data_IF_643857309240
#
_entry.id   IF_643857309240
#
_cell.length_a   1.000
_cell.length_b   1.000
_cell.length_c   1.000
_cell.angle_alpha   90.00
_cell.angle_beta   90.00
_cell.angle_gamma   90.00
#
_symmetry.space_group_name_H-M   'P 1'
#
loop_
_entity.id
_entity.type
_entity.pdbx_description
1 polymer ?
#
# COMPACT_ATOMS: atom_id res chain seq x y z
N UNK A 1 -22.77 15.56 -10.12
CA UNK A 1 -21.97 15.28 -9.71
C UNK A 1 -21.33 13.87 -10.53
N UNK A 2 -19.88 14.07 -10.28
CA UNK A 2 -18.97 13.51 -11.11
C UNK A 2 -19.27 11.22 -10.49
N UNK A 3 -19.16 10.85 -11.96
CA UNK A 3 -19.84 9.46 -11.33
C UNK A 3 -18.49 8.93 -12.04
N UNK A 4 -17.85 7.69 -11.00
CA UNK A 4 -16.94 7.16 -11.52
C UNK A 4 -16.86 5.35 -11.63
N UNK A 5 -16.53 5.03 -12.38
CA UNK A 5 -16.37 3.38 -12.00
C UNK A 5 -14.88 2.99 -11.82
N UNK A 6 -15.23 2.56 -10.39
CA UNK A 6 -13.60 1.78 -10.00
C UNK A 6 -13.71 0.24 -10.30
N UNK A 7 -12.29 -0.25 -10.71
CA UNK A 7 -12.26 -1.74 -11.56
C UNK A 7 -11.05 -2.13 -10.79
N UNK A 8 -11.36 -3.02 -9.63
CA UNK A 8 -10.36 -3.64 -8.61
C UNK A 8 -10.35 -4.87 -8.82
N UNK A 9 -9.01 -5.84 -9.01
CA UNK A 9 -8.75 -7.41 -8.83
C UNK A 9 -8.88 -7.66 -7.35
N UNK A 10 -8.42 -6.11 -6.50
CA UNK A 10 -8.50 -6.68 -5.09
C UNK A 10 -9.56 -5.89 -4.30
N UNK A 11 -9.91 -6.60 -3.62
CA UNK A 11 -11.08 -5.70 -2.92
C UNK A 11 -10.91 -6.47 -1.21
N UNK A 12 -11.57 -5.49 -0.12
CA UNK A 12 -11.14 -6.38 1.13
C UNK A 12 -12.86 -7.51 1.76
N UNK A 13 -12.72 -8.59 0.70
CA UNK A 13 -13.75 -9.46 1.04
C UNK A 13 -13.88 -10.47 2.61
N UNK A 14 -12.49 -9.76 3.47
CA UNK A 14 -12.69 -10.26 4.83
C UNK A 14 -12.04 -8.82 5.77
N UNK A 15 -12.14 -8.74 6.74
CA UNK A 15 -11.91 -7.73 8.20
C UNK A 15 -10.43 -7.72 7.42
N UNK A 16 -9.75 -8.61 7.80
CA UNK A 16 -8.52 -8.76 7.83
C UNK A 16 -7.31 -8.80 6.20
N UNK A 17 -8.45 -8.46 4.45
CA UNK A 17 -7.98 -8.25 3.87
C UNK A 17 -6.99 -7.22 3.78
N UNK A 18 -5.99 -7.73 2.45
CA UNK A 18 -5.02 -6.88 2.38
C UNK A 18 -5.28 -5.29 1.34
N UNK A 19 -6.80 -5.09 1.04
CA UNK A 19 -7.03 -4.52 -0.11
C UNK A 19 -8.06 -3.21 0.86
N UNK A 20 -7.84 -2.96 2.12
CA UNK A 20 -8.31 -2.17 2.72
C UNK A 20 -7.93 -0.31 2.39
N UNK A 21 -6.70 -0.80 1.54
CA UNK A 21 -6.62 0.78 1.33
C UNK A 21 -7.81 1.48 -0.24
N UNK A 22 -7.98 0.37 -1.04
CA UNK A 22 -8.55 0.25 -1.90
C UNK A 22 -9.99 0.84 -1.19
N UNK A 23 -10.80 0.41 -0.79
CA UNK A 23 -12.02 0.36 0.16
C UNK A 23 -12.21 1.55 0.79
N UNK A 24 -11.07 2.26 1.26
CA UNK A 24 -10.47 3.71 1.97
C UNK A 24 -10.81 4.62 1.37
N UNK A 25 -10.37 4.50 0.02
CA UNK A 25 -9.67 5.19 -1.26
C UNK A 25 -11.76 5.71 -1.60
N UNK A 26 -12.02 4.70 -2.12
CA UNK A 26 -13.63 4.92 -2.67
C UNK A 26 -14.29 5.50 -1.31
N UNK A 27 -14.01 5.02 -0.02
CA UNK A 27 -15.28 5.85 1.03
C UNK A 27 -14.72 7.24 1.01
N UNK A 28 -13.22 7.73 1.07
CA UNK A 28 -13.41 9.11 1.03
C UNK A 28 -13.53 10.05 -0.63
N UNK A 29 -13.04 9.17 -1.39
CA UNK A 29 -14.13 10.06 -2.59
C UNK A 29 -15.34 9.90 -2.62
N UNK A 30 -16.51 8.99 -1.57
CA UNK A 30 -17.67 9.03 -1.71
C UNK A 30 -18.33 10.57 -0.79
N UNK A 31 -17.52 10.75 0.20
CA UNK A 31 -17.85 11.33 1.19
C UNK A 31 -17.09 12.91 0.51
N UNK A 32 -16.47 13.15 -0.52
CA UNK A 32 -15.55 14.25 -0.87
C UNK A 32 -16.90 14.40 -2.31
N UNK A 33 -17.72 13.96 -2.65
CA UNK A 33 -19.31 14.36 -3.59
C UNK A 33 -18.79 13.40 -4.48
N UNK A 34 -18.04 12.28 -5.15
CA UNK A 34 -17.98 11.74 -6.34
C UNK A 34 -18.80 10.36 -5.94
N UNK A 35 -19.66 10.26 -6.70
CA UNK A 35 -20.26 9.28 -6.33
C UNK A 35 -18.96 7.68 -7.18
N UNK A 36 -19.02 7.24 -6.49
CA UNK A 36 -17.83 6.17 -6.87
C UNK A 36 -19.04 4.82 -6.66
N UNK A 37 -19.01 3.77 -8.29
CA UNK A 37 -18.91 2.82 -7.97
C UNK A 37 -17.74 1.68 -8.51
N UNK A 38 -18.06 0.78 -7.26
CA UNK A 38 -16.89 -0.55 -7.53
C UNK A 38 -17.16 -1.65 -7.84
N UNK A 39 -16.43 -1.94 -9.07
CA UNK A 39 -16.51 -3.03 -9.98
C UNK A 39 -15.26 -3.94 -9.50
N UNK A 40 -15.70 -5.06 -8.37
CA UNK A 40 -14.54 -5.39 -7.74
C UNK A 40 -14.96 -7.01 -8.65
N UNK A 41 -13.61 -8.12 -9.10
CA UNK A 41 -13.74 -9.35 -9.16
C UNK A 41 -12.42 -9.96 -8.84
N UNK A 42 -12.61 -10.92 -8.31
CA UNK A 42 -11.43 -12.12 -8.52
C UNK A 42 -10.59 -12.56 -9.74
N UNK A 43 -9.46 -11.86 -9.95
CA UNK A 43 -8.78 -12.52 -11.24
C UNK A 43 -7.86 -13.46 -10.85
N UNK A 44 -7.55 -14.66 -9.91
CA UNK A 44 -6.85 -14.92 -9.58
C UNK A 44 -5.58 -15.94 -10.98
N UNK A 45 -5.54 -14.80 -11.94
CA UNK A 45 -4.13 -15.60 -12.76
C UNK A 45 -4.98 -16.30 -13.77
N UNK A 46 -6.38 -16.58 -13.63
CA UNK A 46 -7.19 -16.98 -14.91
C UNK A 46 -8.00 -16.49 -15.73
N UNK A 47 -7.28 -16.36 -16.59
CA UNK A 47 -8.02 -15.41 -18.26
C UNK A 47 -9.28 -15.42 -18.27
N UNK A 48 -9.97 -16.75 -17.53
CA UNK A 48 -11.22 -17.44 -18.20
C UNK A 48 -12.12 -15.78 -17.14
N UNK A 49 -11.76 -16.09 -16.48
CA UNK A 49 -12.35 -15.01 -14.87
C UNK A 49 -12.51 -13.22 -15.50
N UNK A 50 -11.36 -12.80 -15.99
CA UNK A 50 -10.47 -11.54 -17.24
C UNK A 50 -11.78 -11.39 -18.10
N UNK A 51 -11.91 -12.61 -18.82
CA UNK A 51 -13.20 -12.45 -20.01
C UNK A 51 -14.49 -12.32 -19.31
N UNK A 52 -14.78 -12.74 -17.97
CA UNK A 52 -16.24 -12.73 -17.74
C UNK A 52 -16.31 -11.23 -17.29
N UNK A 53 -15.35 -10.74 -16.40
CA UNK A 53 -15.39 -9.49 -16.04
C UNK A 53 -15.36 -8.68 -16.82
N UNK A 54 -14.60 -8.59 -18.19
CA UNK A 54 -14.59 -7.64 -19.17
C UNK A 54 -16.00 -7.95 -19.27
N UNK A 55 -16.87 -8.85 -20.24
CA UNK A 55 -18.05 -9.17 -20.46
C UNK A 55 -19.01 -8.22 -19.85
N UNK A 56 -18.86 -8.49 -18.43
CA UNK A 56 -19.54 -7.51 -17.24
C UNK A 56 -19.39 -6.22 -17.37
N UNK A 57 -17.97 -5.93 -17.37
CA UNK A 57 -17.92 -4.54 -17.23
C UNK A 57 -18.56 -3.81 -18.24
N UNK A 58 -18.35 -4.32 -19.64
CA UNK A 58 -18.63 -3.76 -20.69
C UNK A 58 -19.96 -3.56 -20.68
N UNK A 59 -21.23 -4.40 -20.14
CA UNK A 59 -22.18 -4.54 -20.46
C UNK A 59 -22.75 -3.39 -19.26
N UNK A 60 -21.79 -2.98 -18.47
CA UNK A 60 -22.37 -1.89 -17.09
C UNK A 60 -21.91 -0.36 -17.99
N UNK A 61 -20.77 -0.99 -18.24
CA UNK A 61 -20.28 0.80 -19.38
C UNK A 61 -21.22 1.17 -20.29
N UNK A 62 -21.89 0.56 -20.96
CA UNK A 62 -22.71 0.53 -22.26
C UNK A 62 -24.18 0.39 -21.61
N UNK A 63 -24.65 0.12 -19.99
CA UNK A 63 -26.19 0.74 -19.94
C UNK A 63 -26.64 1.66 -18.49
N UNK A 64 -24.48 2.23 -18.22
CA UNK A 64 -25.14 3.03 -17.15
C UNK A 64 -24.35 4.10 -17.78
N UNK A 65 -24.29 5.20 -17.07
CA UNK A 65 -23.34 6.46 -17.75
C UNK A 65 -22.32 6.86 -16.29
N UNK A 66 -20.86 6.78 -16.87
CA UNK A 66 -19.87 7.38 -15.96
C UNK A 66 -18.97 8.31 -16.70
N UNK A 67 -18.63 9.00 -16.07
CA UNK A 67 -18.06 10.48 -16.91
C UNK A 67 -16.09 9.74 -16.80
N UNK A 68 -15.83 8.67 -15.84
CA UNK A 68 -14.62 8.39 -16.08
C UNK A 68 -14.46 7.20 -15.56
N UNK A 69 -13.70 6.01 -16.04
CA UNK A 69 -12.99 4.28 -15.39
C UNK A 69 -11.78 4.76 -14.76
N UNK A 70 -11.90 4.42 -13.33
CA UNK A 70 -10.36 4.40 -12.60
C UNK A 70 -9.96 3.16 -12.17
N UNK A 71 -9.00 2.46 -13.28
CA UNK A 71 -8.32 1.04 -13.06
C UNK A 71 -7.24 1.20 -11.58
N UNK A 72 -7.85 0.32 -10.74
CA UNK A 72 -6.82 0.14 -9.83
C UNK A 72 -5.85 -1.38 -9.82
N UNK A 73 -5.05 -1.29 -10.86
CA UNK A 73 -4.10 -2.31 -11.28
C UNK A 73 -3.77 -1.80 -12.83
N UNK A 74 -2.60 -2.23 -13.57
CA UNK A 74 -2.79 -2.33 -15.02
C UNK A 74 -3.25 -3.53 -15.31
N UNK A 75 -3.59 -4.35 -14.59
CA UNK A 75 -4.56 -5.25 -15.94
C UNK A 75 -5.88 -4.98 -15.51
N UNK A 76 -6.35 -4.28 -14.24
CA UNK A 76 -7.22 -3.82 -14.41
C UNK A 76 -8.34 -2.91 -15.43
N UNK A 77 -6.68 -2.15 -15.99
CA UNK A 77 -7.67 -1.42 -17.43
C UNK A 77 -7.88 -2.17 -18.51
N UNK A 78 -7.53 -3.23 -18.65
CA UNK A 78 -8.24 -4.23 -19.93
C UNK A 78 -9.84 -4.16 -19.66
N UNK A 79 -10.48 -4.69 -18.52
CA UNK A 79 -12.06 -3.85 -18.48
C UNK A 79 -12.28 -2.80 -19.02
N UNK A 80 -11.59 -1.82 -19.26
CA UNK A 80 -11.93 -0.60 -20.00
C UNK A 80 -11.50 -0.37 -21.51
N UNK A 81 -11.23 -1.29 -21.77
CA UNK A 81 -10.76 -1.26 -23.45
C UNK A 81 -11.71 -2.37 -24.06
N UNK A 82 -11.56 -1.73 -25.44
CA UNK A 82 -11.11 -0.71 -26.02
C UNK A 82 -12.06 0.73 -25.74
N UNK A 83 -11.18 1.80 -25.41
CA UNK A 83 -11.74 2.65 -24.50
C UNK A 83 -12.76 3.72 -25.28
N UNK A 84 -14.00 3.86 -24.25
CA UNK A 84 -14.56 4.76 -25.01
C UNK A 84 -14.93 5.97 -23.91
N UNK A 85 -14.53 6.04 -22.70
CA UNK A 85 -14.42 7.26 -21.49
C UNK A 85 -13.12 7.47 -21.26
N UNK A 86 -13.15 8.34 -20.83
CA UNK A 86 -11.84 8.46 -20.06
C UNK A 86 -11.25 7.54 -18.84
N UNK A 87 -10.00 7.52 -19.20
CA UNK A 87 -9.36 6.05 -18.14
C UNK A 87 -8.33 6.84 -17.22
N UNK A 88 -8.04 6.84 -15.65
CA UNK A 88 -7.06 6.88 -15.19
C UNK A 88 -6.67 5.57 -14.28
N UNK A 89 -5.42 5.14 -14.44
CA UNK A 89 -4.89 3.96 -14.27
C UNK A 89 -4.08 3.96 -13.03
N UNK A 90 -3.93 3.83 -11.74
CA UNK A 90 -3.00 3.81 -10.75
C UNK A 90 -2.28 2.01 -10.23
N UNK A 91 -1.36 2.19 -10.05
CA UNK A 91 -0.28 1.58 -10.25
C UNK A 91 0.15 1.33 -8.56
N UNK A 92 0.72 0.22 -7.90
CA UNK A 92 1.14 -0.07 -6.65
C UNK A 92 1.88 -0.60 -6.77
N UNK A 93 2.68 -1.27 -7.49
CA UNK A 93 3.94 -2.23 -7.03
C UNK A 93 3.73 -3.50 -8.07
N UNK A 94 3.82 -4.40 -7.76
CA UNK A 94 3.70 -6.02 -8.89
C UNK A 94 3.12 -5.70 -9.80
N UNK A 95 2.32 -4.99 -10.55
CA UNK A 95 1.96 -4.53 -11.55
C UNK A 95 2.88 -4.18 -12.65
N UNK A 96 3.15 -3.05 -11.99
CA UNK A 96 4.36 -2.63 -12.64
C UNK A 96 6.09 -2.86 -12.79
N UNK A 97 6.12 -3.37 -11.16
CA UNK A 97 7.43 -4.47 -11.60
C UNK A 97 7.85 -5.68 -11.07
N UNK A 98 6.36 -6.87 -11.29
CA UNK A 98 6.47 -7.83 -12.13
C UNK A 98 6.47 -8.67 -10.24
N UNK A 99 5.52 -9.75 -10.69
CA UNK A 99 5.47 -10.73 -10.04
C UNK A 99 6.60 -11.54 -9.32
N UNK A 100 7.19 -11.81 -7.79
CA UNK A 100 8.13 -12.60 -7.80
C UNK A 100 7.73 -13.84 -7.45
N UNK A 101 8.13 -14.90 -7.63
CA UNK A 101 8.17 -16.48 -7.02
C UNK A 101 8.22 -16.15 -5.19
N UNK A 102 7.33 -17.27 -4.52
CA UNK A 102 7.25 -17.64 -3.36
C UNK A 102 8.43 -18.28 -2.71
N UNK A 103 9.31 -19.22 -3.72
CA UNK A 103 10.44 -19.58 -3.27
C UNK A 103 11.85 -18.64 -3.45
N UNK A 104 12.49 -18.20 -4.64
CA UNK A 104 13.10 -17.27 -4.71
C UNK A 104 13.62 -16.22 -4.69
N UNK A 105 12.10 -15.49 -4.73
CA UNK A 105 12.01 -14.08 -4.92
C UNK A 105 12.56 -13.70 -6.25
N UNK A 106 12.44 -14.75 -7.37
CA UNK A 106 12.82 -14.60 -8.98
C UNK A 106 11.28 -14.37 -9.79
N UNK A 107 11.78 -12.92 -10.56
CA UNK A 107 10.67 -12.57 -10.99
C UNK A 107 10.08 -13.87 -12.63
N UNK A 108 8.79 -14.09 -12.31
CA UNK A 108 7.58 -15.17 -12.60
C UNK A 108 7.71 -14.92 -13.81
N UNK A 109 7.47 -15.72 -15.59
CA UNK A 109 7.16 -15.55 -16.40
C UNK A 109 5.47 -14.36 -16.22
N UNK A 110 4.73 -14.94 -15.65
CA UNK A 110 3.68 -13.82 -15.06
C UNK A 110 3.67 -12.86 -14.36
N UNK A 111 4.37 -12.35 -14.20
CA UNK A 111 5.13 -11.18 -13.19
C UNK A 111 5.76 -10.25 -14.84
N UNK A 112 6.59 -10.74 -15.63
CA UNK A 112 7.06 -10.15 -17.09
C UNK A 112 6.07 -10.03 -18.03
N UNK A 113 4.68 -10.88 -17.58
CA UNK A 113 3.95 -10.38 -19.03
C UNK A 113 3.12 -9.57 -18.58
N UNK A 114 2.67 -9.57 -16.84
CA UNK A 114 2.01 -8.24 -16.24
C UNK A 114 2.44 -6.85 -16.37
N UNK A 115 3.59 -6.82 -16.52
CA UNK A 115 4.71 -5.56 -16.63
C UNK A 115 4.24 -5.16 -18.08
N UNK A 116 4.85 -5.74 -18.91
CA UNK A 116 4.40 -5.42 -20.24
C UNK A 116 3.07 -5.14 -20.92
N UNK A 117 2.26 -5.56 -20.17
CA UNK A 117 0.89 -5.39 -20.51
C UNK A 117 0.29 -4.32 -19.70
N UNK A 118 1.03 -3.91 -18.32
CA UNK A 118 0.46 -3.24 -17.59
C UNK A 118 1.51 -1.72 -18.08
N UNK A 119 2.47 -1.43 -18.66
CA UNK A 119 3.26 -0.43 -19.67
C UNK A 119 2.44 -0.33 -20.78
N UNK A 120 1.64 -1.12 -21.48
CA UNK A 120 1.27 -0.81 -22.46
C UNK A 120 -0.35 -0.54 -22.58
N UNK A 121 -1.01 -0.68 -21.04
CA UNK A 121 -2.47 -0.34 -20.71
C UNK A 121 -2.25 1.31 -20.67
N UNK A 122 -0.96 1.53 -19.97
CA UNK A 122 -0.40 3.22 -19.37
C UNK A 122 -0.64 4.68 -20.63
N UNK A 123 -0.32 3.80 -21.99
CA UNK A 123 -0.30 4.56 -23.52
C UNK A 123 -1.73 4.52 -23.56
N UNK A 124 -2.64 4.04 -23.01
CA UNK A 124 -4.89 3.64 -23.27
C UNK A 124 -4.84 4.95 -22.51
N UNK A 125 -4.31 5.22 -20.67
CA UNK A 125 -5.07 6.16 -20.21
C UNK A 125 -4.92 7.80 -20.63
N UNK A 126 -5.59 7.96 -20.13
CA UNK A 126 -5.48 9.40 -20.31
C UNK A 126 -5.12 10.38 -18.95
N UNK A 127 -4.87 9.02 -18.06
CA UNK A 127 -3.39 9.75 -16.84
C UNK A 127 -3.65 8.39 -16.07
N UNK A 128 -1.93 8.69 -15.60
CA UNK A 128 -0.94 7.48 -14.73
C UNK A 128 -1.19 7.90 -13.19
N UNK A 129 -1.42 7.14 -12.55
CA UNK A 129 -1.18 7.59 -10.79
C UNK A 129 -0.04 6.61 -10.79
N UNK A 130 1.16 6.64 -10.15
CA UNK A 130 1.65 5.75 -9.06
C UNK A 130 2.11 5.98 -7.79
N UNK A 131 2.00 4.82 -6.93
CA UNK A 131 2.61 5.72 -5.43
C UNK A 131 3.64 5.78 -5.17
N UNK A 132 4.78 6.11 -5.79
CA UNK A 132 6.17 6.37 -5.41
C UNK A 132 6.67 6.99 -6.47
N UNK A 133 7.70 8.10 -6.31
CA UNK A 133 8.19 8.19 -7.74
C UNK A 133 9.22 7.29 -8.54
N UNK A 134 10.03 6.43 -7.65
CA UNK A 134 10.50 5.23 -8.56
C UNK A 134 10.03 4.71 -8.99
N UNK A 135 8.52 4.49 -9.19
CA UNK A 135 7.68 3.77 -9.75
C UNK A 135 8.03 4.29 -11.41
N UNK A 136 7.69 5.58 -11.42
CA UNK A 136 7.84 6.21 -13.02
C UNK A 136 9.22 5.94 -13.90
N UNK A 137 9.84 5.31 -13.37
CA UNK A 137 11.21 4.86 -14.29
C UNK A 137 10.47 3.43 -15.18
N UNK A 138 9.38 3.07 -14.60
CA UNK A 138 8.90 1.86 -15.31
C UNK A 138 7.74 2.65 -16.83
N UNK A 139 7.76 3.23 -16.47
CA UNK A 139 6.62 3.64 -17.27
C UNK A 139 7.87 4.82 -18.41
N UNK A 140 7.75 4.60 -19.78
CA UNK A 140 8.48 5.32 -20.78
C UNK A 140 6.97 5.50 -21.84
N UNK A 141 6.41 6.88 -21.35
CA UNK A 141 4.92 7.03 -22.35
C UNK A 141 4.74 8.42 -22.32
N UNK A 142 4.57 9.39 -23.23
CA UNK A 142 3.56 10.28 -23.07
C UNK A 142 2.43 10.78 -22.36
N UNK A 143 1.76 9.62 -21.60
CA UNK A 143 0.61 9.63 -20.57
C UNK A 143 0.98 10.83 -19.70
N UNK A 144 0.42 11.68 -19.27
CA UNK A 144 0.55 12.21 -17.50
C UNK A 144 0.81 11.07 -16.79
N UNK A 145 2.05 11.50 -15.72
CA UNK A 145 1.96 10.66 -14.53
C UNK A 145 1.98 11.47 -13.35
N UNK A 146 1.38 10.91 -12.66
CA UNK A 146 1.00 11.66 -10.99
C UNK A 146 1.82 10.68 -10.28
N UNK A 147 2.14 11.51 -9.56
CA UNK A 147 2.76 10.63 -7.78
C UNK A 147 1.69 10.85 -6.77
N UNK A 148 1.34 9.67 -6.50
CA UNK A 148 0.20 9.98 -5.72
C UNK A 148 0.09 8.93 -4.62
N UNK A 149 0.88 8.68 -3.55
CA UNK A 149 0.77 7.60 -2.80
C UNK A 149 -0.46 7.72 -2.08
N UNK A 150 -1.09 5.91 -1.65
CA UNK A 150 -2.37 5.64 -0.99
C UNK A 150 -2.54 6.41 0.31
N UNK A 151 -3.32 7.28 0.49
CA UNK A 151 -3.45 7.92 1.90
C UNK A 151 -3.75 7.02 3.18
N UNK A 152 -3.51 7.64 4.37
CA UNK A 152 -3.76 7.10 5.69
C UNK A 152 -4.86 7.54 6.36
N UNK A 153 -5.81 7.10 7.00
CA UNK A 153 -7.14 7.91 7.69
C UNK A 153 -6.00 7.95 9.30
N UNK A 154 -6.24 9.22 9.04
CA UNK A 154 -5.49 9.54 10.26
C UNK A 154 -6.42 9.76 11.81
N UNK A 155 -7.71 9.31 11.82
CA UNK A 155 -8.70 9.32 12.96
C UNK A 155 -8.39 7.84 13.17
N UNK A 156 -8.47 6.95 12.18
CA UNK A 156 -8.22 5.43 12.59
C UNK A 156 -6.43 5.56 12.96
N UNK A 157 -5.26 5.89 12.21
CA UNK A 157 -4.54 5.75 12.76
C UNK A 157 -3.72 7.31 13.43
N UNK A 158 -3.65 6.81 14.63
CA UNK A 158 -3.23 8.07 15.66
C UNK A 158 -2.59 7.13 16.76
N UNK A 159 -1.55 8.10 17.60
CA UNK A 159 -0.99 7.86 18.50
C UNK A 159 -2.40 7.62 19.41
N UNK A 160 -1.46 6.41 20.28
CA UNK A 160 -2.75 5.38 21.58
C UNK A 160 -1.46 5.64 22.42
N UNK A 161 -1.90 5.48 24.50
CA UNK A 161 -1.28 4.99 25.09
C UNK A 161 -1.11 3.27 24.89
N UNK A 162 0.44 3.35 25.13
CA UNK A 162 0.83 2.09 25.18
C UNK A 162 0.30 0.63 26.21
N UNK A 163 0.29 1.28 27.52
CA UNK A 163 -0.43 0.56 28.20
C UNK A 163 -1.55 -0.08 28.27
N UNK A 164 -2.73 1.05 27.92
CA UNK A 164 -3.94 0.55 27.39
C UNK A 164 -4.21 0.07 25.88
N UNK A 165 -3.05 0.14 25.32
CA UNK A 165 -3.24 -1.10 23.82
C UNK A 165 -2.74 -2.12 24.13
N UNK A 166 -1.77 -2.82 24.94
CA UNK A 166 -1.09 -3.68 25.82
C UNK A 166 -2.16 -4.85 26.49
N UNK A 167 -3.12 -3.85 27.22
CA UNK A 167 -4.00 -3.99 27.87
C UNK A 167 -4.84 -5.03 26.66
N UNK A 168 -5.70 -4.19 25.81
CA UNK A 168 -6.51 -4.53 25.20
C UNK A 168 -6.14 -5.97 24.51
N UNK A 169 -4.67 -5.80 24.00
CA UNK A 169 -4.22 -7.04 23.10
C UNK A 169 -3.71 -8.18 24.20
N UNK A 170 -4.07 -8.57 25.49
CA UNK A 170 -3.79 -9.49 26.15
C UNK A 170 -2.22 -9.47 26.46
N UNK A 171 -1.77 -8.45 26.15
CA UNK A 171 0.23 -8.24 25.80
C UNK A 171 0.85 -8.17 27.42
N UNK A 172 1.73 -8.24 27.36
CA UNK A 172 2.58 -8.02 28.89
C UNK A 172 3.35 -6.68 28.75
N UNK A 173 3.41 -6.41 30.00
CA UNK A 173 4.26 -4.67 29.87
C UNK A 173 5.44 -4.70 30.31
N UNK A 174 6.33 -6.01 30.30
CA UNK A 174 7.63 -5.82 31.14
C UNK A 174 8.70 -6.43 29.55
N UNK A 175 7.70 -6.76 28.55
CA UNK A 175 8.40 -7.04 27.05
C UNK A 175 8.72 -5.89 26.22
N UNK A 176 9.92 -6.25 25.71
CA UNK A 176 10.01 -5.18 23.80
C UNK A 176 9.29 -6.21 23.15
N UNK A 177 8.72 -5.05 22.32
CA UNK A 177 7.78 -5.99 21.34
C UNK A 177 7.97 -5.40 20.13
N UNK A 178 8.50 -6.06 19.15
CA UNK A 178 8.85 -5.36 17.41
C UNK A 178 8.14 -6.12 16.98
N UNK A 179 6.78 -5.27 15.83
CA UNK A 179 5.93 -5.27 15.05
C UNK A 179 6.54 -5.62 13.72
N UNK A 180 5.98 -6.69 13.31
CA UNK A 180 6.16 -7.51 11.49
C UNK A 180 4.67 -7.20 10.72
N UNK A 181 4.55 -6.36 10.03
CA UNK A 181 3.43 -6.61 9.47
C UNK A 181 3.29 -7.05 7.79
N UNK A 182 2.14 -8.47 7.69
CA UNK A 182 2.40 -8.74 6.33
C UNK A 182 2.19 -10.30 6.67
N UNK A 183 1.62 -11.29 5.63
CA UNK A 183 1.56 -12.59 5.30
C UNK A 183 3.29 -13.20 5.49
N UNK A 184 3.37 -13.77 6.75
CA UNK A 184 4.66 -14.47 6.75
C UNK A 184 4.83 -15.58 5.83
N UNK A 185 4.35 -16.10 5.06
CA UNK A 185 4.47 -16.84 4.21
C UNK A 185 4.78 -16.52 2.86
N UNK A 186 4.80 -15.19 2.52
CA UNK A 186 4.84 -14.86 1.41
C UNK A 186 6.31 -14.81 1.41
N UNK A 187 7.31 -14.94 0.60
CA UNK A 187 9.08 -14.99 0.15
C UNK A 187 9.16 -13.25 0.26
N UNK A 188 8.22 -12.58 -0.47
CA UNK A 188 8.69 -11.09 -0.85
C UNK A 188 8.65 -9.87 0.55
N UNK A 189 7.77 -10.63 1.87
CA UNK A 189 7.76 -9.84 2.98
C UNK A 189 8.98 -10.68 4.20
N UNK A 190 9.64 -11.64 3.52
CA UNK A 190 11.24 -11.73 4.18
C UNK A 190 10.87 -11.74 5.57
N UNK A 191 10.02 -12.49 6.22
CA UNK A 191 9.73 -12.56 7.77
C UNK A 191 10.60 -13.85 8.35
N UNK A 192 10.97 -14.90 7.83
CA UNK A 192 12.03 -15.11 8.20
C UNK A 192 13.65 -13.83 8.49
N UNK A 193 13.83 -13.42 7.42
CA UNK A 193 14.58 -12.36 7.75
C UNK A 193 14.17 -10.90 9.37
N UNK A 194 13.37 -10.83 9.58
CA UNK A 194 13.00 -10.55 10.37
C UNK A 194 12.98 -11.20 11.73
N UNK A 195 12.77 -11.98 11.79
CA UNK A 195 12.80 -13.29 13.10
C UNK A 195 14.54 -13.74 13.51
N UNK A 196 15.37 -13.28 12.55
CA UNK A 196 16.61 -13.52 12.79
C UNK A 196 17.28 -12.65 13.32
N UNK A 197 17.00 -11.23 13.06
CA UNK A 197 17.51 -10.00 13.26
C UNK A 197 16.64 -10.15 14.97
N UNK A 198 15.57 -10.32 15.47
CA UNK A 198 14.78 -10.47 16.34
C UNK A 198 15.54 -11.28 17.13
N UNK A 199 16.09 -12.53 16.77
CA UNK A 199 16.59 -13.43 17.78
C UNK A 199 18.20 -13.02 18.05
N UNK A 200 18.90 -11.79 17.12
CA UNK A 200 20.13 -11.36 17.50
C UNK A 200 20.54 -10.73 18.83
N UNK A 201 18.64 -9.94 19.39
CA UNK A 201 18.74 -9.14 20.10
C UNK A 201 19.33 -9.63 21.36
N UNK A 202 20.06 -9.06 22.69
CA UNK A 202 20.17 -9.45 23.99
C UNK A 202 18.97 -10.30 24.58
N UNK A 203 19.12 -11.25 25.01
CA UNK A 203 18.58 -11.81 26.13
C UNK A 203 17.02 -10.75 26.88
N UNK A 204 17.99 -9.63 27.48
CA UNK A 204 17.41 -8.77 28.63
C UNK A 204 17.56 -7.55 28.24
N UNK A 205 16.42 -6.88 28.60
CA UNK A 205 15.01 -7.44 28.56
C UNK A 205 14.39 -8.05 26.98
N UNK A 206 13.56 -9.41 27.79
CA UNK A 206 12.91 -9.89 26.53
C UNK A 206 12.64 -9.69 24.98
N UNK A 207 12.99 -9.58 24.10
CA UNK A 207 12.21 -8.95 22.89
C UNK A 207 11.16 -9.90 22.18
N UNK A 208 10.33 -9.92 21.90
CA UNK A 208 9.14 -10.95 21.27
C UNK A 208 8.84 -9.77 19.82
N UNK A 209 8.91 -10.88 18.83
CA UNK A 209 8.40 -10.90 17.31
C UNK A 209 6.85 -10.49 17.06
N UNK A 210 5.87 -10.04 17.20
CA UNK A 210 4.71 -10.09 17.02
C UNK A 210 4.14 -9.87 15.28
N UNK A 211 3.16 -10.82 14.95
CA UNK A 211 2.87 -10.75 13.83
C UNK A 211 1.37 -10.45 13.53
N UNK A 212 1.60 -8.94 12.70
CA UNK A 212 0.43 -8.41 12.70
C UNK A 212 -0.52 -9.09 11.05
N UNK A 213 -0.85 -10.56 11.18
CA UNK A 213 -1.30 -10.86 10.21
C UNK A 213 -2.53 -11.64 10.66
N UNK A 214 -3.40 -11.54 9.54
CA UNK A 214 -5.22 -11.68 10.23
C UNK A 214 -5.51 -11.07 10.99
N UNK A 215 -5.28 -9.89 11.34
CA UNK A 215 -5.84 -9.14 12.59
C UNK A 215 -6.40 -8.31 11.41
N UNK A 216 -7.60 -7.68 11.86
CA UNK A 216 -9.03 -7.00 11.15
C UNK A 216 -8.13 -5.32 11.41
N UNK A 217 -8.24 -5.22 10.11
CA UNK A 217 -7.59 -3.73 9.46
C UNK A 217 -7.81 -2.51 10.64
N UNK A 218 -8.92 -2.59 11.24
CA UNK A 218 -9.51 -1.18 12.17
C UNK A 218 -8.81 -1.93 13.78
N UNK A 219 -8.25 -2.77 13.98
CA UNK A 219 -7.63 -3.16 15.34
C UNK A 219 -6.12 -2.82 15.45
N UNK A 220 -5.07 -3.08 13.80
CA UNK A 220 -3.84 -2.67 13.75
C UNK A 220 -3.10 -1.47 14.42
N UNK A 221 -4.17 -0.15 14.80
CA UNK A 221 -3.80 0.64 15.87
C UNK A 221 -3.36 0.51 17.21
N UNK A 222 -4.27 -0.65 17.67
CA UNK A 222 -3.39 -1.14 18.88
C UNK A 222 -2.04 -2.02 19.17
N UNK A 223 -2.05 -2.69 17.66
CA UNK A 223 -0.68 -3.09 17.39
C UNK A 223 0.30 -2.13 17.54
N UNK A 224 0.31 -0.96 16.70
CA UNK A 224 1.35 -0.17 16.07
C UNK A 224 1.43 0.26 17.81
N UNK A 225 0.40 0.76 18.76
CA UNK A 225 0.38 1.36 19.70
C UNK A 225 1.21 0.48 20.98
N UNK A 226 1.02 -0.53 21.33
CA UNK A 226 1.59 -1.79 22.11
C UNK A 226 2.87 -2.21 21.51
N UNK A 227 3.50 -2.13 20.21
CA UNK A 227 4.66 -2.58 20.16
C UNK A 227 5.71 -1.10 20.20
N UNK A 228 6.83 -1.73 20.10
CA UNK A 228 8.49 -0.77 20.57
C UNK A 228 8.73 0.19 19.25
N UNK A 229 8.67 -0.87 18.33
CA UNK A 229 9.18 -0.54 16.79
C UNK A 229 8.58 -1.26 15.74
N UNK A 230 8.53 -1.19 14.54
CA UNK A 230 8.48 -2.03 13.31
C UNK A 230 9.53 -2.42 12.85
N UNK A 231 9.26 -3.66 12.09
CA UNK A 231 10.58 -4.16 11.63
C UNK A 231 9.77 -4.50 10.02
N UNK A 232 10.77 -3.84 9.16
CA UNK A 232 9.78 -3.78 7.71
C UNK A 232 11.13 -4.43 6.77
N UNK A 233 11.30 -5.56 6.95
CA UNK A 233 11.64 -6.30 5.47
C UNK A 233 11.89 -6.90 4.03
N UNK A 234 10.39 -6.30 3.88
CA UNK A 234 10.01 -6.57 1.74
C UNK A 234 11.23 -6.33 1.23
N UNK A 235 11.43 -7.07 0.45
CA UNK A 235 12.25 -7.21 -0.92
C UNK A 235 11.58 -6.13 -2.15
N UNK A 236 10.29 -6.35 -2.03
CA UNK A 236 9.44 -5.49 -3.19
C UNK A 236 8.49 -4.72 -2.92
N UNK A 237 8.24 -3.58 -2.91
CA UNK A 237 7.19 -2.61 -2.43
C UNK A 237 7.18 -1.63 -3.66
N UNK A 238 5.65 -0.93 -3.60
CA UNK A 238 5.48 0.67 -4.13
C UNK A 238 5.43 1.40 -3.42
N UNK A 239 5.13 1.53 -2.60
CA UNK A 239 4.55 2.47 -1.23
C UNK A 239 3.76 1.99 0.08
N UNK A 240 5.06 1.25 0.76
CA UNK A 240 4.17 0.34 1.81
C UNK A 240 3.21 1.29 2.97
N UNK A 241 2.21 0.75 2.82
CA UNK A 241 1.10 1.50 4.03
C UNK A 241 1.47 1.09 5.33
N UNK A 242 1.93 -0.37 5.48
CA UNK A 242 2.61 -0.43 7.29
C UNK A 242 3.14 0.78 7.35
N UNK A 243 4.41 0.74 6.70
CA UNK A 243 5.37 1.91 7.29
C UNK A 243 4.37 3.31 7.49
N UNK A 244 3.99 3.49 6.80
CA UNK A 244 2.86 5.06 6.82
C UNK A 244 2.17 4.93 7.52
N UNK A 245 1.38 3.67 8.24
CA UNK A 245 0.30 3.61 9.50
C UNK A 245 1.10 3.97 10.65
N UNK A 246 1.97 3.03 10.40
CA UNK A 246 3.35 2.62 11.65
C UNK A 246 3.67 4.36 12.08
N UNK A 247 4.48 5.03 11.53
CA UNK A 247 4.50 6.53 11.39
C UNK A 247 3.41 7.71 11.67
N UNK A 248 2.22 7.21 11.04
CA UNK A 248 0.87 8.31 11.73
C UNK A 248 0.57 7.55 13.08
N UNK A 249 1.28 6.29 14.08
CA UNK A 249 1.16 6.20 15.14
C UNK A 249 1.97 6.63 15.43
N UNK A 250 2.97 7.63 15.72
CA UNK A 250 4.34 7.71 15.71
C UNK A 250 5.03 6.34 16.61
N UNK A 251 5.27 5.52 15.92
CA UNK A 251 5.59 4.38 16.15
C UNK A 251 7.09 4.28 15.31
N UNK A 252 8.31 4.47 15.74
CA UNK A 252 9.52 3.96 15.07
C UNK A 252 9.71 3.06 14.26
N UNK A 253 10.21 2.73 13.12
CA UNK A 253 10.48 1.92 12.56
C UNK A 253 11.77 1.63 11.85
N UNK A 254 12.35 0.12 11.90
CA UNK A 254 13.51 0.38 11.55
C UNK A 254 13.32 -0.97 10.55
N UNK A 255 13.78 -0.49 8.83
CA UNK A 255 13.22 -1.26 7.19
C UNK A 255 14.64 -0.90 6.78
N UNK A 256 14.85 -1.94 6.03
CA UNK A 256 15.86 -2.35 4.31
C UNK A 256 15.07 -1.48 3.67
N UNK A 257 15.71 -0.49 2.94
CA UNK A 257 15.51 0.50 1.51
C UNK A 257 14.79 -0.65 0.42
N UNK A 258 13.39 -0.15 0.78
CA UNK A 258 12.61 -1.10 -0.26
C UNK A 258 11.65 0.70 -0.80
N UNK A 259 11.24 0.71 -1.66
CA UNK A 259 10.18 1.47 -2.56
C UNK A 259 10.24 2.76 -2.04
N UNK A 260 9.28 3.54 -1.34
CA UNK A 260 9.22 4.83 -1.05
C UNK A 260 9.93 4.95 0.56
N UNK A 261 10.14 4.52 1.53
CA UNK A 261 10.61 3.95 2.98
C UNK A 261 11.76 5.23 3.05
N UNK A 262 13.05 5.09 1.97
CA UNK A 262 13.83 5.74 2.29
C UNK A 262 13.24 7.33 2.78
N UNK A 263 12.47 7.61 1.69
CA UNK A 263 11.77 9.06 1.56
C UNK A 263 11.04 9.02 2.58
N UNK A 264 10.16 8.03 3.23
CA UNK A 264 9.75 8.45 4.36
C UNK A 264 10.01 8.25 5.66
N UNK A 265 11.40 7.97 5.68
CA UNK A 265 11.76 7.88 7.18
C UNK A 265 13.11 8.86 7.32
N UNK A 266 13.02 9.85 6.42
CA UNK A 266 13.93 10.82 6.36
C UNK A 266 14.02 11.80 7.08
N UNK A 267 14.50 12.20 8.37
CA UNK A 267 14.17 13.09 8.65
C UNK A 267 13.23 13.11 9.91
N UNK A 268 12.84 11.89 10.32
CA UNK A 268 12.20 11.02 11.06
C UNK A 268 13.18 10.72 12.30
N UNK A 269 13.89 11.43 13.40
CA UNK A 269 14.72 11.05 14.39
C UNK A 269 14.09 9.26 14.75
N UNK A 270 14.87 8.86 15.20
CA UNK A 270 14.78 7.37 15.71
C UNK A 270 14.10 6.42 15.46
N UNK A 271 13.88 6.51 13.66
CA UNK A 271 13.84 5.55 12.63
C UNK A 271 15.08 5.15 11.76
N UNK A 272 15.23 4.09 11.74
CA UNK A 272 16.22 4.01 11.44
C UNK A 272 16.28 3.06 9.80
N UNK A 273 16.73 3.38 8.40
CA UNK A 273 17.25 2.73 7.34
C UNK A 273 18.51 1.88 7.96
N UNK A 274 18.07 0.93 7.57
CA UNK A 274 19.39 -0.17 7.58
C UNK A 274 20.04 -0.26 5.94
N UNK A 275 21.60 -0.33 6.07
CA UNK A 275 22.47 -0.12 5.30
C UNK A 275 22.49 -1.01 4.16
N UNK A 276 22.12 -2.56 4.55
CA UNK A 276 22.14 -3.55 4.31
C UNK A 276 20.48 -4.69 4.11
N UNK A 277 20.31 -5.45 4.07
CA UNK A 277 19.32 -6.85 4.53
C UNK A 277 20.10 -7.62 5.35
N UNK A 278 21.35 -7.82 6.18
CA UNK A 278 21.47 -8.61 6.96
C UNK A 278 20.58 -8.68 7.94
N UNK A 279 20.59 -9.85 8.69
CA UNK A 279 20.22 -9.92 10.18
C UNK A 279 21.03 -9.16 11.18
N UNK A 280 22.59 -9.14 11.04
CA UNK A 280 23.11 -8.12 12.37
C UNK A 280 22.96 -7.21 11.87
N UNK A 281 22.56 -6.62 10.71
CA UNK A 281 22.46 -5.08 10.41
C UNK A 281 21.34 -4.79 11.14
N UNK A 282 20.05 -5.69 10.61
CA UNK A 282 18.71 -4.94 11.41
C UNK A 282 18.61 -5.13 12.77
N UNK A 283 19.35 -6.36 13.29
CA UNK A 283 19.54 -6.71 14.60
C UNK A 283 19.97 -5.09 15.30
N UNK A 284 21.19 -4.79 14.91
CA UNK A 284 21.89 -3.56 15.43
C UNK A 284 20.81 -1.90 15.56
N UNK A 285 20.45 -1.96 14.35
CA UNK A 285 18.92 -1.10 14.48
C UNK A 285 18.51 -1.09 15.19
N UNK A 286 18.22 -1.98 15.67
CA UNK A 286 16.65 -2.24 16.57
C UNK A 286 17.07 -2.40 17.56
N UNK A 287 18.27 -2.77 17.83
CA UNK A 287 18.96 -2.38 19.19
C UNK A 287 19.10 -0.84 19.43
N UNK A 288 19.53 -0.19 18.87
CA UNK A 288 19.79 1.25 19.46
C UNK A 288 18.29 2.01 19.06
N UNK A 289 17.38 1.59 18.25
CA UNK A 289 15.81 1.91 18.69
C UNK A 289 15.16 1.43 19.56
N UNK A 290 15.28 0.52 20.24
CA UNK A 290 14.69 -0.33 21.54
C UNK A 290 15.41 0.49 22.76
N UNK A 291 16.82 0.52 22.53
CA UNK A 291 17.27 1.61 23.48
C UNK A 291 17.31 2.56 23.87
N UNK A 292 16.84 3.48 22.91
CA UNK A 292 16.13 5.01 23.09
C UNK A 292 14.63 4.65 23.97
N UNK A 293 14.37 3.97 23.18
CA UNK A 293 13.01 3.50 23.58
C UNK A 293 12.06 5.03 23.08
N UNK A 294 10.79 5.15 23.67
CA UNK A 294 9.57 6.13 22.88
C UNK A 294 9.10 6.10 21.67
N UNK A 295 8.28 7.37 21.42
CA UNK A 295 7.89 7.39 20.15
C UNK A 295 9.07 8.56 19.44
N UNK A 296 8.02 8.68 17.93
CA UNK A 296 8.92 9.90 16.62
C UNK A 296 7.71 10.82 16.42
N UNK A 297 8.61 11.47 15.59
CA UNK A 297 7.55 12.56 15.34
C UNK A 297 6.85 12.06 14.01
N UNK A 298 6.32 10.72 13.89
CA UNK A 298 6.67 10.23 12.75
C UNK A 298 5.44 10.82 12.00
N UNK A 299 4.12 10.95 12.77
CA UNK A 299 2.89 11.35 12.45
C UNK A 299 2.88 13.52 11.81
N UNK A 300 3.83 13.71 12.04
CA UNK A 300 4.14 14.89 11.31
C UNK A 300 4.89 14.83 10.21
N UNK A 301 5.50 14.34 9.42
CA UNK A 301 6.48 13.54 8.94
C UNK A 301 5.43 13.30 7.76
N UNK A 302 4.48 11.94 8.18
CA UNK A 302 3.23 11.93 7.02
C UNK A 302 2.08 12.53 6.74
N UNK A 303 2.35 13.66 7.39
CA UNK A 303 1.04 14.14 7.84
C UNK A 303 0.12 15.02 5.89
N UNK A 304 1.30 15.02 5.19
CA UNK A 304 0.76 15.31 3.51
C UNK A 304 0.11 13.89 2.93
N UNK A 305 -0.08 12.79 3.56
CA UNK A 305 -0.54 11.69 3.25
C UNK A 305 -1.88 11.10 4.13
N UNK A 306 -2.52 12.32 4.75
CA UNK A 306 -3.89 12.31 5.52
C UNK A 306 -5.15 11.76 3.83
N UNK A 307 -5.67 11.01 3.60
CA UNK A 307 -6.63 10.55 2.35
C UNK A 307 -7.48 11.80 2.38
N UNK A 308 -7.67 12.63 3.34
CA UNK A 308 -8.98 13.64 2.73
C UNK A 308 -7.60 14.44 1.96
N UNK A 309 -6.39 15.23 2.36
CA UNK A 309 -5.51 15.21 1.36
C UNK A 309 -5.46 14.62 -0.28
N UNK A 310 -4.75 13.23 -0.04
CA UNK A 310 -5.11 12.24 -1.36
C UNK A 310 -5.80 12.21 -1.84
N UNK A 311 -6.84 12.20 -1.82
CA UNK A 311 -8.44 12.61 -2.18
C UNK A 311 -8.80 13.60 -2.79
N UNK A 312 -8.18 14.43 -2.57
CA UNK A 312 -8.76 16.06 -3.24
C UNK A 312 -7.59 16.01 -4.64
N UNK A 313 -6.05 15.20 -4.19
CA UNK A 313 -5.63 15.15 -5.64
C UNK A 313 -5.57 14.29 -6.73
N UNK A 314 -6.68 13.14 -6.09
CA UNK A 314 -7.09 12.07 -6.55
C UNK A 314 -8.46 13.12 -7.80
N UNK A 315 -9.15 13.72 -7.11
CA UNK A 315 -10.17 14.15 -7.46
C UNK A 315 -9.77 15.32 -8.32
N UNK A 316 -8.83 16.44 -8.18
CA UNK A 316 -8.22 17.09 -9.44
C UNK A 316 -7.54 16.39 -10.72
N UNK A 317 -7.07 15.39 -10.33
CA UNK A 317 -6.63 14.23 -11.89
C UNK A 317 -7.86 14.05 -12.33
N UNK A 318 -8.79 13.72 -11.90
CA UNK A 318 -9.90 13.51 -12.40
C UNK A 318 -10.85 14.75 -13.28
N UNK A 319 -10.75 15.78 -12.72
CA UNK A 319 -11.14 16.93 -13.04
C UNK A 319 -10.11 17.79 -14.37
N UNK A 320 -9.04 17.20 -14.03
CA UNK A 320 -7.95 17.57 -15.60
C UNK A 320 -8.22 16.52 -16.52
N UNK A 321 -8.68 15.44 -16.15
CA UNK A 321 -8.84 14.65 -17.09
C UNK A 321 -10.23 14.77 -18.61
N UNK A 322 -11.10 15.14 -17.43
CA UNK A 322 -12.25 15.62 -17.50
C UNK A 322 -12.47 16.48 -18.72
N UNK A 323 -11.96 17.83 -18.34
CA UNK A 323 -11.65 19.43 -18.94
C UNK A 323 -10.79 19.10 -19.91
N UNK A 324 -9.85 18.33 -20.06
CA UNK A 324 -9.44 18.10 -21.24
C UNK A 324 -9.95 17.26 -22.65
N UNK A 325 -11.13 17.00 -22.38
CA UNK A 325 -11.84 16.52 -22.83
C UNK A 325 -13.24 17.12 -23.62
N UNK A 326 -13.60 18.54 -23.00
CA UNK A 326 -14.60 19.79 -23.62
C UNK A 326 -13.73 20.15 -24.32
N UNK A 327 -15.26 20.08 -25.55
CA UNK A 327 -15.34 20.44 -26.89
C UNK A 327 -14.73 21.43 -26.76
N UNK A 328 -13.96 22.39 -27.47
CA UNK A 328 -13.44 23.49 -28.14
C UNK A 328 -15.02 23.85 -28.33
#
# INVERSE_FOLDING_TARGET
MMRVLMITTEWPWVPWGTAQFIARQAAFLRAAGVEVEVFAFQGEGNPLNYAVAWYQARRRLTREHFDLVHAQFGQCALLALPKRMPLVITYRGDDLQGILDNRHGHMTLAGRLLRRFSRWAAHHADAVIVVSEHMQRYLQNGTPIHVVPSGIDFELFRPQPRVSARERLGLTQGERLVLFVGNPELARKRYGLASRAVALLPAAPPTRLIVGWHVPHVQMPDYMAACDALVFTSAQEGSPNAVKEALACDLPVVSVAVGDVAERLRGVAGCELCADDRPETIAAALGRVLERGGRVAGRAAVGHLDERLVTERVIRIYQTVLNGRAPS
#
